data_IF_684684026351
#
_entry.id   IF_684684026351
#
_cell.length_a   1.000
_cell.length_b   1.000
_cell.length_c   1.000
_cell.angle_alpha   90.00
_cell.angle_beta   90.00
_cell.angle_gamma   90.00
#
_symmetry.space_group_name_H-M   'P 1'
#
loop_
_entity.id
_entity.type
_entity.pdbx_description
1 polymer ?
#
# COMPACT_ATOMS: atom_id res chain seq x y z
N UNK A 1 -7.18 18.69 15.70
CA UNK A 1 -7.47 17.97 14.58
C UNK A 1 -8.34 18.59 13.75
N UNK A 2 -7.74 18.61 12.82
CA UNK A 2 -8.84 19.15 11.49
C UNK A 2 -9.92 18.05 11.11
N UNK A 3 -10.63 18.41 11.57
CA UNK A 3 -12.22 17.20 10.93
C UNK A 3 -12.51 17.22 9.19
N UNK A 4 -12.01 16.37 8.22
CA UNK A 4 -12.67 16.28 7.38
C UNK A 4 -14.10 16.89 6.76
N UNK A 5 -14.50 17.19 6.14
CA UNK A 5 -16.02 17.20 5.92
C UNK A 5 -16.89 16.20 5.75
N UNK A 6 -16.42 15.05 5.69
CA UNK A 6 -17.87 13.97 6.24
C UNK A 6 -17.30 13.57 7.68
N UNK A 7 -15.91 13.77 8.10
CA UNK A 7 -16.60 13.85 9.88
C UNK A 7 -16.87 14.86 10.30
N UNK A 8 -17.24 15.98 9.87
CA UNK A 8 -18.21 17.02 10.63
C UNK A 8 -19.49 17.09 10.41
N UNK A 9 -20.12 15.80 9.43
CA UNK A 9 -21.39 15.42 9.81
C UNK A 9 -21.60 14.63 10.54
N UNK A 10 -20.74 13.73 11.11
CA UNK A 10 -21.12 12.93 11.97
C UNK A 10 -19.72 12.28 12.66
N UNK A 11 -19.48 13.38 14.10
CA UNK A 11 -18.37 13.43 14.98
C UNK A 11 -18.67 11.49 15.86
N UNK A 12 -17.41 10.71 15.82
CA UNK A 12 -17.51 9.82 16.11
C UNK A 12 -16.70 9.91 17.60
N UNK A 13 -17.17 9.99 18.91
CA UNK A 13 -16.25 10.53 20.38
C UNK A 13 -15.29 8.94 20.35
N UNK A 14 -14.03 9.11 20.51
CA UNK A 14 -13.05 8.14 20.94
C UNK A 14 -12.77 8.21 22.25
N UNK A 15 -12.45 7.27 22.71
CA UNK A 15 -12.29 7.10 24.57
C UNK A 15 -10.84 6.48 24.96
N UNK A 16 -9.82 5.91 23.87
CA UNK A 16 -8.71 5.94 23.74
C UNK A 16 -7.81 6.80 24.97
N UNK A 17 -6.83 6.36 25.66
CA UNK A 17 -5.62 7.27 26.63
C UNK A 17 -4.87 6.92 25.80
N UNK A 18 -4.58 6.45 24.81
CA UNK A 18 -3.16 6.31 23.97
C UNK A 18 -3.00 6.81 23.17
N UNK A 19 -1.99 7.69 22.76
CA UNK A 19 -1.92 8.44 21.38
C UNK A 19 -1.65 7.47 20.38
N UNK A 20 -2.09 7.80 19.12
CA UNK A 20 -1.85 7.01 18.21
C UNK A 20 -0.67 7.20 17.74
N UNK A 21 0.39 5.93 17.61
CA UNK A 21 1.32 6.58 17.45
C UNK A 21 2.49 6.24 15.63
N UNK A 22 1.41 5.40 14.98
CA UNK A 22 1.36 5.64 13.60
C UNK A 22 0.48 5.31 12.97
N UNK A 23 -0.09 5.89 11.91
CA UNK A 23 -1.19 5.97 10.57
C UNK A 23 -1.72 4.26 10.10
N UNK A 24 -2.52 3.79 10.37
CA UNK A 24 -2.71 2.89 9.38
C UNK A 24 -2.43 2.86 8.04
N UNK A 25 -1.27 1.52 7.75
CA UNK A 25 -0.77 1.57 6.35
C UNK A 25 -1.90 1.12 5.49
N UNK A 26 -1.88 1.04 4.29
CA UNK A 26 -3.04 0.98 3.27
C UNK A 26 -3.03 -0.30 3.72
N UNK A 27 -4.24 -0.78 3.39
CA UNK A 27 -4.97 -2.15 3.59
C UNK A 27 -4.01 -3.11 2.70
N UNK A 28 -4.28 -2.31 1.44
CA UNK A 28 -4.23 -3.43 0.16
C UNK A 28 -2.99 -3.48 -0.24
N UNK A 29 -1.82 -2.87 0.10
CA UNK A 29 -0.36 -2.73 -0.23
C UNK A 29 0.20 -3.58 -0.42
N UNK A 30 0.68 -4.61 0.45
CA UNK A 30 0.57 -6.43 0.09
C UNK A 30 0.50 -6.66 -1.37
N UNK A 31 -0.41 -6.82 -1.67
CA UNK A 31 -1.51 -7.27 -2.92
C UNK A 31 -1.02 -6.76 -4.02
N UNK A 32 -1.21 -5.14 -4.10
CA UNK A 32 -0.76 -4.51 -4.88
C UNK A 32 0.52 -4.51 -5.68
N UNK A 33 1.62 -4.32 -4.23
CA UNK A 33 3.21 -4.61 -4.11
C UNK A 33 4.06 -5.75 -4.67
N UNK A 34 2.94 -6.81 -3.88
CA UNK A 34 3.12 -8.24 -4.66
C UNK A 34 3.15 -8.44 -5.97
N UNK A 35 1.97 -7.93 -6.93
CA UNK A 35 1.58 -8.08 -8.05
C UNK A 35 2.46 -6.79 -8.88
N UNK A 36 2.72 -6.27 -8.31
CA UNK A 36 3.88 -5.26 -8.89
C UNK A 36 5.27 -5.65 -9.59
N UNK A 37 5.42 -6.18 -8.12
CA UNK A 37 6.75 -6.76 -8.01
C UNK A 37 7.09 -7.93 -9.29
N UNK A 38 5.90 -8.63 -9.77
CA UNK A 38 5.47 -10.28 -10.37
C UNK A 38 5.85 -9.46 -11.64
N UNK A 39 5.21 -8.37 -12.22
CA UNK A 39 5.06 -8.07 -13.43
C UNK A 39 6.18 -6.80 -13.85
N UNK A 40 6.73 -6.15 -12.80
CA UNK A 40 7.81 -4.85 -13.33
C UNK A 40 7.12 -4.39 -14.14
N UNK A 41 6.11 -3.98 -14.64
CA UNK A 41 5.68 -3.43 -15.76
C UNK A 41 6.41 -2.00 -15.98
N UNK A 42 6.73 -1.25 -14.61
CA UNK A 42 7.38 0.00 -14.96
C UNK A 42 8.38 0.10 -15.23
N UNK A 43 9.60 -1.05 -15.47
CA UNK A 43 10.51 -1.39 -16.36
C UNK A 43 11.12 -1.52 -17.41
N UNK A 44 12.05 -1.41 -17.95
CA UNK A 44 12.09 -1.73 -19.59
C UNK A 44 12.45 -2.89 -19.47
N UNK A 45 12.58 -4.07 -20.34
CA UNK A 45 12.90 -5.32 -20.80
C UNK A 45 14.79 -5.56 -19.96
N UNK A 46 15.44 -4.86 -20.20
CA UNK A 46 16.54 -4.68 -19.90
C UNK A 46 16.95 -4.44 -18.69
N UNK A 47 15.74 -3.51 -18.03
CA UNK A 47 16.10 -3.04 -16.66
C UNK A 47 15.68 -4.20 -15.86
N UNK A 48 15.00 -5.37 -16.17
CA UNK A 48 13.71 -5.85 -15.32
C UNK A 48 14.75 -7.02 -14.30
N UNK A 49 14.52 -6.97 -13.06
CA UNK A 49 14.98 -7.70 -12.43
C UNK A 49 14.80 -9.19 -12.57
N UNK A 50 15.36 -10.18 -12.13
CA UNK A 50 15.41 -11.68 -12.05
C UNK A 50 14.06 -12.11 -10.81
N UNK A 51 13.11 -11.65 -11.14
CA UNK A 51 12.20 -11.76 -10.19
C UNK A 51 10.80 -11.97 -10.76
N UNK A 52 9.66 -12.59 -10.19
CA UNK A 52 8.24 -13.17 -10.93
C UNK A 52 8.31 -13.42 -12.46
N UNK A 53 7.46 -12.67 -12.84
CA UNK A 53 7.67 -13.44 -15.03
C UNK A 53 9.22 -13.18 -15.74
N UNK A 54 10.00 -12.64 -15.14
CA UNK A 54 11.49 -12.60 -15.78
C UNK A 54 12.19 -14.03 -15.37
N UNK A 55 11.69 -14.35 -13.78
CA UNK A 55 12.43 -15.00 -13.14
C UNK A 55 11.90 -16.42 -14.22
N UNK A 56 10.52 -16.56 -13.92
CA UNK A 56 10.19 -17.89 -14.85
C UNK A 56 10.36 -17.80 -16.33
N UNK A 57 10.80 -17.27 -17.10
CA UNK A 57 11.22 -16.98 -18.31
C UNK A 57 13.05 -17.20 -18.36
N UNK A 58 13.66 -16.98 -17.38
CA UNK A 58 14.83 -17.68 -17.39
C UNK A 58 15.25 -18.58 -16.93
N UNK A 59 14.14 -19.86 -16.41
CA UNK A 59 14.55 -21.03 -15.68
C UNK A 59 14.16 -21.74 -16.47
#
# INVERSE_FOLDING_TARGET
>A
MAYSFTEKKRIRKDFGKLPKVMEVPYLLAIQLDSYRKFLQHDKSADERFEEGLEAAFRS
#
